data_IF_176340986545
#
_entry.id   IF_176340986545
#
_cell.length_a   1.000
_cell.length_b   1.000
_cell.length_c   1.000
_cell.angle_alpha   90.00
_cell.angle_beta   90.00
_cell.angle_gamma   90.00
#
_symmetry.space_group_name_H-M   'P 1'
#
loop_
_entity.id
_entity.type
_entity.pdbx_description
1 polymer ?
#
# COMPACT_ATOMS: atom_id res chain seq x y z
N UNK A 1 37.63 -42.36 -7.25
CA UNK A 1 36.77 -42.77 -6.76
C UNK A 1 35.49 -42.78 -6.37
N UNK A 2 34.11 -43.43 -6.70
CA UNK A 2 32.95 -43.34 -6.44
C UNK A 2 32.30 -42.06 -5.61
N UNK A 3 30.97 -41.79 -5.67
CA UNK A 3 29.77 -41.74 -6.10
C UNK A 3 29.04 -41.89 -4.75
N UNK A 4 28.20 -41.33 -4.02
CA UNK A 4 26.93 -41.02 -5.02
C UNK A 4 26.17 -40.21 -3.65
N UNK A 5 24.83 -39.68 -3.31
CA UNK A 5 23.70 -39.94 -3.83
C UNK A 5 22.99 -38.89 -4.20
N UNK A 6 21.63 -38.31 -4.68
CA UNK A 6 20.81 -37.60 -5.36
C UNK A 6 19.08 -37.68 -4.60
N UNK A 7 18.91 -36.92 -4.71
CA UNK A 7 17.08 -36.82 -4.01
C UNK A 7 16.68 -35.95 -3.13
N UNK A 8 15.40 -34.92 -3.30
CA UNK A 8 14.88 -34.76 -4.76
C UNK A 8 14.46 -33.12 -5.21
N UNK A 9 14.55 -32.88 -6.25
CA UNK A 9 14.04 -31.79 -7.06
C UNK A 9 12.29 -31.80 -6.44
N UNK A 10 12.01 -30.22 -6.43
CA UNK A 10 10.39 -29.83 -6.39
C UNK A 10 10.36 -28.89 -7.29
N UNK A 11 9.64 -29.12 -8.59
CA UNK A 11 9.54 -28.17 -9.13
C UNK A 11 8.87 -26.80 -8.81
N UNK A 12 8.68 -25.60 -9.25
CA UNK A 12 7.84 -24.65 -9.27
C UNK A 12 7.39 -24.26 -10.46
N UNK A 13 6.34 -24.94 -11.25
CA UNK A 13 6.01 -24.72 -12.15
C UNK A 13 3.97 -25.21 -12.12
N UNK A 14 3.58 -24.38 -11.79
CA UNK A 14 2.51 -24.09 -11.67
C UNK A 14 1.34 -22.70 -11.13
N UNK A 15 1.74 -21.76 -12.44
CA UNK A 15 1.21 -20.35 -12.28
C UNK A 15 0.43 -20.31 -13.88
N UNK A 16 -0.68 -20.68 -14.22
CA UNK A 16 -1.73 -20.04 -15.04
C UNK A 16 -2.44 -20.61 -15.62
N UNK A 17 -3.84 -20.12 -15.10
CA UNK A 17 -4.91 -20.42 -16.36
C UNK A 17 -6.63 -20.17 -15.30
N UNK A 18 -6.53 -18.74 -15.54
CA UNK A 18 -7.77 -18.17 -16.35
C UNK A 18 -9.06 -18.95 -16.16
N UNK A 19 -9.97 -17.98 -15.75
CA UNK A 19 -11.52 -18.15 -15.18
C UNK A 19 -12.21 -18.88 -16.39
N UNK A 20 -12.98 -20.00 -15.21
CA UNK A 20 -15.03 -19.84 -15.92
C UNK A 20 -15.05 -20.79 -14.71
N UNK A 21 -16.25 -20.31 -14.30
CA UNK A 21 -17.94 -20.99 -13.61
C UNK A 21 -17.91 -22.19 -12.44
N UNK A 22 -18.22 -21.58 -11.52
CA UNK A 22 -19.24 -22.47 -10.34
C UNK A 22 -20.85 -22.30 -10.69
N UNK A 23 -21.56 -23.06 -10.70
CA UNK A 23 -22.75 -23.50 -11.23
C UNK A 23 -23.08 -24.41 -10.32
N UNK A 24 -23.69 -24.65 -8.88
CA UNK A 24 -24.74 -25.06 -8.05
C UNK A 24 -24.25 -26.56 -7.83
N UNK A 25 -24.57 -27.25 -6.95
CA UNK A 25 -25.64 -27.17 -5.44
C UNK A 25 -25.23 -27.98 -4.34
N UNK A 26 -25.14 -27.49 -3.08
CA UNK A 26 -26.40 -27.85 -1.89
C UNK A 26 -26.18 -28.73 -0.96
N UNK A 27 -26.83 -28.65 -0.16
CA UNK A 27 -27.14 -29.47 1.08
C UNK A 27 -26.01 -29.31 2.48
N UNK A 28 -26.50 -29.59 3.73
CA UNK A 28 -26.05 -28.44 4.96
C UNK A 28 -25.53 -29.31 6.10
N UNK A 29 -25.28 -28.21 7.10
CA UNK A 29 -24.24 -29.02 8.20
C UNK A 29 -25.30 -28.92 9.06
N UNK A 30 -25.30 -30.63 10.17
CA UNK A 30 -26.40 -30.18 11.11
C UNK A 30 -25.52 -30.12 12.29
N UNK A 31 -26.07 -30.04 13.56
CA UNK A 31 -25.59 -29.61 14.72
C UNK A 31 -25.03 -30.73 15.47
N UNK A 32 -23.82 -29.92 16.30
CA UNK A 32 -23.40 -30.77 17.26
C UNK A 32 -23.65 -30.36 18.78
N UNK A 33 -24.51 -29.83 20.03
CA UNK A 33 -24.26 -29.51 21.08
C UNK A 33 -23.29 -30.89 22.01
N UNK A 34 -22.40 -30.25 22.82
CA UNK A 34 -21.94 -30.61 24.03
C UNK A 34 -21.46 -29.65 24.98
N UNK A 35 -22.11 -29.45 25.88
CA UNK A 35 -21.95 -29.78 27.71
C UNK A 35 -20.75 -29.17 28.02
N UNK A 36 -21.18 -28.13 29.04
CA UNK A 36 -20.72 -27.62 29.95
C UNK A 36 -21.05 -28.16 31.12
N UNK A 37 -20.05 -28.97 32.12
CA UNK A 37 -20.17 -28.95 33.38
C UNK A 37 -18.95 -27.87 33.73
N UNK A 38 -19.75 -27.18 35.32
CA UNK A 38 -19.06 -26.48 35.82
C UNK A 38 -17.91 -27.57 36.83
N UNK A 39 -16.98 -27.07 36.67
CA UNK A 39 -15.79 -27.67 37.76
C UNK A 39 -15.19 -26.20 38.59
N UNK A 40 -15.81 -26.36 39.97
CA UNK A 40 -15.20 -25.73 41.05
C UNK A 40 -14.02 -25.68 41.64
N UNK A 41 -13.14 -24.92 41.52
CA UNK A 41 -11.71 -24.93 43.07
C UNK A 41 -10.66 -23.37 42.28
N UNK A 42 -9.89 -22.69 43.44
CA UNK A 42 -10.09 -21.40 43.55
C UNK A 42 -8.87 -21.08 42.89
N UNK A 43 -9.49 -19.56 42.58
CA UNK A 43 -8.10 -17.90 42.11
C UNK A 43 -6.88 -18.20 42.57
N UNK A 44 -6.05 -18.15 41.52
CA UNK A 44 -4.68 -17.47 41.81
C UNK A 44 -4.06 -16.63 40.56
N UNK A 45 -3.80 -15.72 40.46
CA UNK A 45 -3.39 -14.74 40.35
C UNK A 45 -2.52 -14.92 39.09
N UNK A 46 -3.52 -14.75 37.44
CA UNK A 46 -2.75 -14.93 36.31
C UNK A 46 -3.68 -13.55 35.82
N UNK A 47 -3.26 -11.98 35.45
CA UNK A 47 -3.66 -11.16 34.93
C UNK A 47 -3.19 -11.55 33.44
N UNK A 48 -4.97 -12.31 33.10
CA UNK A 48 -5.12 -12.45 31.56
C UNK A 48 -5.65 -11.10 31.24
N UNK A 49 -4.77 -10.27 30.22
CA UNK A 49 -5.45 -9.43 29.59
C UNK A 49 -6.83 -9.57 29.08
N UNK A 50 -8.05 -9.09 29.16
CA UNK A 50 -8.81 -9.50 28.41
C UNK A 50 -8.38 -9.18 26.59
N UNK A 51 -8.15 -10.16 25.89
CA UNK A 51 -8.66 -10.06 24.09
C UNK A 51 -9.72 -9.23 23.84
N UNK A 52 -9.87 -8.16 23.75
CA UNK A 52 -10.96 -7.25 23.43
C UNK A 52 -11.06 -7.56 22.08
N UNK A 53 -12.14 -8.34 21.40
CA UNK A 53 -12.67 -8.58 20.02
C UNK A 53 -12.21 -7.72 19.36
N UNK A 54 -11.03 -7.55 18.09
CA UNK A 54 -10.59 -6.92 17.34
C UNK A 54 -12.12 -5.75 16.97
N UNK A 55 -13.13 -6.59 16.88
CA UNK A 55 -14.28 -5.38 16.18
C UNK A 55 -14.48 -4.42 17.23
N UNK A 56 -14.39 -4.75 18.33
CA UNK A 56 -14.66 -3.89 19.79
C UNK A 56 -13.54 -2.86 19.67
N UNK A 57 -12.06 -3.21 19.15
CA UNK A 57 -11.44 -2.33 19.22
C UNK A 57 -11.04 -1.67 18.08
N UNK A 58 -11.76 -1.55 17.10
CA UNK A 58 -11.79 -0.99 15.95
C UNK A 58 -13.06 -0.10 16.34
N UNK A 59 -14.04 -0.21 16.61
CA UNK A 59 -15.24 0.25 17.25
C UNK A 59 -14.64 1.62 18.41
N UNK A 60 -13.85 1.51 19.11
CA UNK A 60 -13.46 2.43 20.26
C UNK A 60 -12.39 3.17 19.27
N UNK A 61 -11.78 2.43 18.83
CA UNK A 61 -10.35 3.46 17.79
C UNK A 61 -11.10 4.26 17.45
N UNK A 62 -12.16 4.44 16.57
CA UNK A 62 -12.52 5.33 15.39
C UNK A 62 -13.10 6.46 16.50
N UNK A 63 -13.98 5.38 17.57
CA UNK A 63 -14.39 6.80 18.56
C UNK A 63 -13.93 7.53 19.19
N UNK A 64 -12.45 6.67 19.63
CA UNK A 64 -11.77 7.27 21.08
C UNK A 64 -10.45 7.86 20.42
N UNK A 65 -9.79 7.34 19.27
CA UNK A 65 -8.00 7.21 19.28
C UNK A 65 -7.94 8.06 18.08
N UNK A 66 -8.50 8.46 17.41
CA UNK A 66 -8.73 9.78 16.15
C UNK A 66 -7.67 11.01 16.90
N UNK A 67 -7.07 11.71 16.24
CA UNK A 67 -6.69 12.98 16.79
C UNK A 67 -6.70 13.92 15.42
N UNK A 68 -7.38 14.88 16.11
CA UNK A 68 -7.51 16.37 15.00
C UNK A 68 -6.26 17.31 14.64
N UNK A 69 -5.83 16.98 13.37
CA UNK A 69 -4.62 17.68 12.90
C UNK A 69 -5.16 18.97 12.62
N UNK A 70 -4.56 19.96 13.04
CA UNK A 70 -5.19 21.27 12.84
C UNK A 70 -3.99 22.28 11.65
N UNK A 71 -4.14 22.52 10.71
CA UNK A 71 -3.55 23.78 10.23
C UNK A 71 -4.29 25.03 10.30
N UNK A 72 -3.60 26.22 10.51
CA UNK A 72 -4.00 27.05 10.94
C UNK A 72 -5.38 27.91 10.36
N UNK A 73 -5.85 28.89 11.60
CA UNK A 73 -7.17 29.84 11.39
C UNK A 73 -6.17 31.03 10.50
N UNK A 74 -6.70 31.57 9.22
CA UNK A 74 -6.14 33.22 8.95
C UNK A 74 -6.58 33.92 10.23
N UNK A 75 -5.63 33.98 10.69
CA UNK A 75 -5.44 36.00 11.49
C UNK A 75 -4.13 35.78 12.27
N UNK A 76 -3.42 36.80 12.19
CA UNK A 76 -2.75 37.29 12.74
C UNK A 76 -2.30 37.08 14.55
N UNK A 77 -0.88 36.93 15.05
CA UNK A 77 -0.81 36.76 16.59
C UNK A 77 -0.36 35.29 17.44
N UNK A 78 0.92 34.91 17.47
CA UNK A 78 1.30 34.42 18.14
C UNK A 78 1.31 32.17 18.15
N UNK A 79 2.68 32.09 17.98
CA UNK A 79 3.19 30.57 17.84
C UNK A 79 1.61 29.68 17.99
N UNK A 80 1.41 29.24 16.45
CA UNK A 80 0.30 27.78 16.33
C UNK A 80 1.36 26.82 16.45
N UNK A 81 0.98 26.14 17.93
CA UNK A 81 1.64 24.40 18.12
C UNK A 81 0.64 23.83 17.38
N UNK A 82 0.84 23.05 16.31
CA UNK A 82 0.32 22.12 15.65
C UNK A 82 -0.11 20.95 16.56
N UNK A 83 -0.63 20.06 16.21
CA UNK A 83 -1.68 18.77 16.73
C UNK A 83 -2.54 19.12 18.36
N UNK A 84 -3.75 19.54 18.01
CA UNK A 84 -4.49 19.11 19.37
C UNK A 84 -4.89 17.09 19.38
N UNK A 85 -4.31 17.36 20.30
CA UNK A 85 -4.54 15.43 20.89
C UNK A 85 -5.89 15.43 21.70
N UNK A 86 -6.80 16.34 21.63
CA UNK A 86 -7.84 16.53 22.05
C UNK A 86 -8.67 15.26 21.36
N UNK A 87 -9.80 14.85 22.19
CA UNK A 87 -10.72 13.39 22.26
C UNK A 87 -11.80 14.14 21.02
N UNK A 88 -11.84 13.24 20.33
CA UNK A 88 -13.07 13.71 18.86
C UNK A 88 -14.20 13.10 19.06
N UNK A 89 -15.43 13.51 19.40
CA UNK A 89 -16.64 13.35 19.33
C UNK A 89 -17.18 13.15 18.13
N UNK A 90 -17.98 11.81 18.10
CA UNK A 90 -18.52 11.88 16.20
C UNK A 90 -20.14 11.77 16.46
N UNK A 91 -20.82 12.80 15.55
CA UNK A 91 -22.19 12.49 15.46
C UNK A 91 -22.66 12.25 14.02
N UNK A 92 -23.78 12.43 13.18
CA UNK A 92 -24.17 11.61 11.82
C UNK A 92 -23.86 12.53 11.05
N UNK A 93 -23.21 13.59 11.47
CA UNK A 93 -22.48 14.44 9.88
C UNK A 93 -20.75 14.73 9.81
N UNK A 94 -20.57 14.44 11.37
CA UNK A 94 -18.86 15.37 11.59
C UNK A 94 -18.08 14.61 12.58
N UNK A 95 -17.29 14.80 12.76
CA UNK A 95 -16.24 14.51 13.91
C UNK A 95 -15.79 15.81 14.19
N UNK A 96 -15.64 16.20 15.76
CA UNK A 96 -15.66 16.94 16.24
C UNK A 96 -14.46 17.57 17.45
N UNK A 97 -13.22 17.89 17.28
CA UNK A 97 -12.42 17.99 18.42
C UNK A 97 -13.00 18.65 19.66
N UNK A 98 -13.09 17.96 21.01
CA UNK A 98 -13.94 18.37 22.27
C UNK A 98 -12.74 19.52 22.66
N UNK A 99 -11.54 19.33 22.12
CA UNK A 99 -10.27 20.52 23.26
C UNK A 99 -10.10 21.63 21.98
N UNK A 100 -10.15 21.84 20.88
CA UNK A 100 -9.84 23.11 19.95
C UNK A 100 -10.88 23.51 19.03
N UNK A 101 -12.19 21.91 18.86
CA UNK A 101 -12.99 22.62 18.61
C UNK A 101 -13.23 22.41 16.80
N UNK A 102 -12.11 21.95 16.44
CA UNK A 102 -12.23 21.33 15.12
C UNK A 102 -12.47 20.64 14.67
N UNK A 103 -14.19 20.50 13.36
CA UNK A 103 -14.29 19.99 12.79
C UNK A 103 -13.75 19.54 11.49
N UNK A 104 -14.19 17.87 11.78
CA UNK A 104 -14.39 16.89 9.92
C UNK A 104 -15.15 16.37 9.57
N UNK A 105 -15.50 16.75 8.09
CA UNK A 105 -17.11 16.12 7.09
C UNK A 105 -16.71 13.98 7.48
N UNK A 106 -17.52 14.16 7.31
CA UNK A 106 -18.28 12.14 6.94
C UNK A 106 -18.09 12.34 5.23
N UNK A 107 -17.96 11.52 4.38
CA UNK A 107 -18.19 10.24 3.54
C UNK A 107 -18.66 9.73 3.32
N UNK A 108 -20.24 10.03 3.61
CA UNK A 108 -21.16 8.50 3.91
C UNK A 108 -20.68 8.26 5.62
N UNK A 109 -20.20 7.25 6.41
CA UNK A 109 -19.97 7.25 7.64
C UNK A 109 -18.15 7.28 7.88
N UNK A 110 -17.08 7.49 6.99
CA UNK A 110 -15.97 7.59 6.97
C UNK A 110 -15.50 8.95 7.29
N UNK A 111 -14.42 9.28 8.52
CA UNK A 111 -14.36 10.46 8.47
C UNK A 111 -13.18 10.83 7.87
N UNK A 112 -13.52 12.40 6.91
CA UNK A 112 -12.59 12.93 6.61
C UNK A 112 -11.74 13.83 7.32
N UNK A 113 -10.20 13.45 6.95
CA UNK A 113 -9.13 14.17 7.68
C UNK A 113 -7.89 14.89 6.84
N UNK A 114 -9.12 14.83 5.13
CA UNK A 114 -8.32 16.10 4.14
C UNK A 114 -8.52 17.33 4.37
N UNK A 115 -7.84 18.15 3.43
CA UNK A 115 -8.11 19.45 3.68
C UNK A 115 -9.05 19.73 2.20
N UNK A 116 -8.19 19.32 1.30
CA UNK A 116 -9.20 19.03 -0.01
C UNK A 116 -10.09 18.36 -0.02
N UNK A 117 -10.72 18.63 -1.51
CA UNK A 117 -12.13 17.53 -1.83
C UNK A 117 -11.63 16.13 -1.98
N UNK A 118 -12.31 15.11 -1.82
CA UNK A 118 -12.20 13.75 -1.82
C UNK A 118 -12.21 13.42 -2.89
N UNK A 119 -11.72 12.99 -3.72
CA UNK A 119 -11.68 11.93 -5.25
C UNK A 119 -12.28 11.17 -5.04
N UNK A 120 -13.14 10.71 -5.85
CA UNK A 120 -13.93 8.91 -5.97
C UNK A 120 -13.24 8.43 -6.99
N UNK A 121 -12.73 6.93 -6.58
CA UNK A 121 -11.73 6.11 -7.12
C UNK A 121 -12.86 5.74 -8.67
N UNK A 122 -12.28 5.01 -9.35
CA UNK A 122 -13.41 4.32 -10.46
C UNK A 122 -14.18 2.93 -9.88
N UNK A 123 -14.87 2.76 -10.79
CA UNK A 123 -15.89 1.48 -10.21
C UNK A 123 -14.74 0.13 -10.55
N UNK A 124 -13.94 0.22 -11.47
CA UNK A 124 -13.07 -1.19 -11.48
C UNK A 124 -11.61 -0.97 -10.98
N UNK A 125 -11.15 -0.13 -10.27
CA UNK A 125 -10.06 -0.02 -9.43
C UNK A 125 -9.88 -1.71 -8.94
N UNK A 126 -8.47 -1.84 -9.06
CA UNK A 126 -7.97 -3.22 -8.37
C UNK A 126 -6.72 -3.21 -7.79
N UNK A 127 -6.57 -3.48 -6.65
CA UNK A 127 -5.69 -3.43 -5.36
C UNK A 127 -4.69 -4.29 -5.54
N UNK A 128 -3.66 -4.32 -5.50
CA UNK A 128 -2.12 -5.48 -5.39
C UNK A 128 -2.89 -6.12 -3.85
N UNK A 129 -2.61 -7.60 -4.18
CA UNK A 129 -2.51 -8.41 -3.26
C UNK A 129 -1.69 -8.29 -2.25
N UNK A 130 -2.42 -8.40 -0.53
CA UNK A 130 -1.79 -7.71 0.32
C UNK A 130 -0.40 -8.54 0.82
N UNK A 131 -0.38 -9.78 0.36
CA UNK A 131 0.83 -11.20 0.63
C UNK A 131 0.16 -11.97 1.68
N UNK A 132 0.36 -13.24 1.29
CA UNK A 132 -0.18 -14.36 1.99
C UNK A 132 0.62 -14.22 3.62
N UNK A 133 1.66 -13.89 3.86
CA UNK A 133 2.40 -13.64 4.98
C UNK A 133 1.58 -12.17 5.37
N UNK A 134 1.24 -11.02 5.60
CA UNK A 134 0.89 -10.03 5.51
C UNK A 134 -0.79 -10.79 6.20
N UNK A 135 -1.89 -11.03 5.12
CA UNK A 135 -2.76 -11.77 5.29
C UNK A 135 -2.66 -12.52 6.60
N UNK A 136 -1.94 -13.28 6.72
CA UNK A 136 -2.19 -14.63 8.08
C UNK A 136 -1.87 -13.42 9.58
N UNK A 137 -1.07 -12.06 9.73
CA UNK A 137 -1.15 -11.30 10.33
C UNK A 137 -2.29 -10.85 10.41
N UNK A 138 -3.08 -10.23 9.52
CA UNK A 138 -4.24 -9.66 9.92
C UNK A 138 -5.60 -10.47 10.40
N UNK A 139 -5.58 -12.09 9.41
CA UNK A 139 -6.83 -13.26 9.93
C UNK A 139 -6.51 -13.28 10.99
N UNK A 140 -4.96 -13.52 11.73
CA UNK A 140 -4.81 -14.33 13.17
C UNK A 140 -5.53 -13.29 14.28
N UNK A 141 -5.36 -11.64 13.90
CA UNK A 141 -6.06 -10.58 15.12
C UNK A 141 -5.51 -10.21 16.20
N UNK A 142 -4.28 -10.97 16.30
CA UNK A 142 -3.37 -10.39 17.54
C UNK A 142 -3.09 -9.08 17.93
N UNK A 143 -2.70 -8.73 16.53
CA UNK A 143 -2.24 -7.34 15.96
C UNK A 143 -2.90 -6.11 16.18
N UNK A 144 -3.01 -4.65 16.52
CA UNK A 144 -3.66 -3.99 16.15
C UNK A 144 -3.18 -3.05 14.94
N UNK A 145 -3.65 -3.17 13.73
CA UNK A 145 -3.10 -2.84 12.48
C UNK A 145 -3.42 -1.39 11.79
N UNK A 146 -2.84 -0.76 11.02
CA UNK A 146 -2.44 0.59 10.45
C UNK A 146 -2.34 0.07 8.58
N UNK A 147 -2.72 -0.19 7.89
CA UNK A 147 -2.81 -0.58 6.64
C UNK A 147 -3.06 1.29 5.98
N UNK A 148 -2.21 1.94 5.38
CA UNK A 148 -2.14 2.81 4.53
C UNK A 148 -2.46 2.18 3.22
N UNK A 149 -3.17 2.90 2.18
CA UNK A 149 -3.42 2.33 1.07
C UNK A 149 -3.71 1.21 0.71
N UNK A 150 -4.60 0.60 1.85
CA UNK A 150 -4.77 -0.54 1.30
C UNK A 150 -5.65 -0.99 0.14
N UNK A 151 -6.09 -0.15 -0.66
CA UNK A 151 -7.12 -0.09 -1.90
C UNK A 151 -8.31 -0.74 -1.39
N UNK A 152 -8.86 -1.77 -2.30
CA UNK A 152 -9.84 -2.47 -2.85
C UNK A 152 -9.70 -4.20 -1.94
N UNK A 153 -9.49 -3.51 -0.82
CA UNK A 153 -8.91 -5.21 0.11
C UNK A 153 -10.31 -6.43 -0.36
N UNK A 154 -9.93 -7.08 -0.21
CA UNK A 154 -10.93 -8.40 -0.74
C UNK A 154 -11.47 -8.64 0.57
N UNK A 155 -11.52 -8.51 2.13
CA UNK A 155 -12.45 -8.80 3.38
C UNK A 155 -11.75 -7.53 4.25
N UNK A 156 -13.00 -6.70 4.79
CA UNK A 156 -12.88 -6.33 5.66
C UNK A 156 -12.14 -7.37 6.85
N UNK A 157 -11.05 -6.19 7.93
CA UNK A 157 -10.34 -7.78 8.89
C UNK A 157 -10.90 -6.13 9.91
N UNK A 158 -11.10 -7.02 11.25
CA UNK A 158 -11.70 -6.42 12.36
C UNK A 158 -10.52 -5.75 12.97
N UNK A 159 -9.25 -6.32 13.26
CA UNK A 159 -7.88 -5.87 14.52
C UNK A 159 -7.22 -5.18 13.53
N UNK A 160 -7.96 -4.39 12.02
CA UNK A 160 -7.31 -3.26 11.44
C UNK A 160 -7.75 -2.22 10.97
N UNK A 161 -7.34 -0.63 10.52
CA UNK A 161 -7.70 0.39 10.24
C UNK A 161 -7.23 0.16 8.70
N UNK A 162 -7.86 0.28 7.78
CA UNK A 162 -7.77 0.76 6.32
C UNK A 162 -7.46 2.25 6.17
N UNK A 163 -6.43 2.92 5.89
CA UNK A 163 -6.21 4.30 5.96
C UNK A 163 -5.84 4.75 4.36
N UNK A 164 -6.68 5.72 3.78
CA UNK A 164 -6.88 6.08 2.60
C UNK A 164 -6.90 7.45 2.01
N UNK A 165 -6.33 8.05 1.00
CA UNK A 165 -6.61 9.23 0.50
C UNK A 165 -8.05 9.52 -0.60
N UNK A 166 -8.33 8.25 -0.62
CA UNK A 166 -9.61 8.02 -1.57
C UNK A 166 -10.47 7.01 -0.79
N UNK A 167 -11.86 7.22 -1.04
CA UNK A 167 -12.96 5.91 -0.02
C UNK A 167 -12.88 4.72 -1.28
N UNK A 168 -12.80 3.91 -0.48
CA UNK A 168 -12.88 2.31 -1.25
C UNK A 168 -13.94 1.58 -0.31
N UNK A 169 -14.47 0.66 -0.64
CA UNK A 169 -15.10 -0.52 -0.02
C UNK A 169 -14.78 -1.14 1.15
N UNK A 170 -13.70 -1.09 2.05
CA UNK A 170 -12.98 -1.06 2.88
C UNK A 170 -12.62 0.15 4.04
N UNK A 171 -12.71 1.00 3.42
CA UNK A 171 -12.15 2.11 3.93
C UNK A 171 -12.82 2.84 5.13
N UNK A 172 -11.69 3.05 6.51
CA UNK A 172 -12.22 3.49 8.19
C UNK A 172 -11.93 4.90 8.07
N UNK A 173 -10.48 5.67 7.51
CA UNK A 173 -10.08 6.47 7.50
C UNK A 173 -9.88 7.43 5.90
N UNK A 174 -10.02 8.22 6.17
CA UNK A 174 -9.76 9.58 4.94
C UNK A 174 -8.52 10.57 5.38
N UNK A 175 -7.55 10.15 4.95
CA UNK A 175 -6.16 11.07 5.59
C UNK A 175 -5.16 11.33 4.36
N UNK A 176 -4.16 12.28 4.87
CA UNK A 176 -2.99 12.65 4.45
C UNK A 176 -1.59 11.71 5.47
N UNK A 177 -1.31 10.78 4.80
CA UNK A 177 -0.24 10.14 5.83
C UNK A 177 1.07 10.55 6.05
N UNK A 178 1.18 11.96 5.33
CA UNK A 178 2.24 12.95 6.21
C UNK A 178 1.96 13.40 7.45
N UNK A 179 0.61 13.34 7.96
CA UNK A 179 -0.31 13.57 8.86
C UNK A 179 -1.18 12.80 9.44
N UNK A 180 -1.05 11.57 10.23
CA UNK A 180 -1.64 10.70 10.46
C UNK A 180 -2.46 11.02 11.53
N UNK A 181 -4.10 11.15 11.45
CA UNK A 181 -4.86 11.31 12.61
C UNK A 181 -5.02 10.77 13.84
N UNK A 182 -4.10 9.86 14.48
CA UNK A 182 -4.18 8.69 15.09
C UNK A 182 -3.27 9.20 16.30
N UNK A 183 -3.29 8.84 17.97
CA UNK A 183 -2.54 8.98 18.85
C UNK A 183 -0.74 7.95 18.95
N UNK A 184 0.02 8.38 19.54
CA UNK A 184 1.14 8.56 19.53
C UNK A 184 0.89 6.89 20.29
N UNK A 185 1.51 5.64 19.37
CA UNK A 185 1.26 4.08 20.09
C UNK A 185 0.45 3.66 20.16
N UNK A 186 -0.53 3.68 19.05
CA UNK A 186 -1.79 3.23 18.62
C UNK A 186 -1.94 1.97 18.08
N UNK A 187 -0.91 1.60 17.18
CA UNK A 187 -0.54 0.13 16.47
C UNK A 187 0.11 -0.06 16.71
N UNK A 188 0.24 -2.10 16.96
CA UNK A 188 1.19 -2.77 16.76
C UNK A 188 2.18 -3.03 15.73
N UNK A 189 1.18 -3.02 14.37
CA UNK A 189 1.69 -2.64 13.19
C UNK A 189 1.42 -1.84 12.07
N UNK A 190 2.10 -1.30 11.41
CA UNK A 190 2.13 -0.24 9.64
C UNK A 190 2.13 -1.45 8.71
N UNK A 191 1.32 -0.86 7.85
CA UNK A 191 1.87 -1.66 6.03
C UNK A 191 0.76 -0.40 5.78
N UNK A 192 2.64 -0.50 4.56
CA UNK A 192 2.04 0.48 3.67
C UNK A 192 2.85 0.00 2.36
N UNK A 193 1.73 -0.42 0.98
CA UNK A 193 2.24 -0.72 0.04
C UNK A 193 1.83 -0.38 -1.36
N UNK A 194 3.17 0.07 -2.21
CA UNK A 194 3.21 0.59 -3.04
C UNK A 194 2.16 1.86 -2.79
N UNK A 195 3.11 2.63 -1.49
CA UNK A 195 2.31 4.18 -1.16
C UNK A 195 3.27 5.05 -1.20
N UNK A 196 5.08 4.46 -1.07
CA UNK A 196 6.00 5.58 -0.75
C UNK A 196 6.17 5.97 -1.65
N UNK A 197 6.07 5.66 -3.00
CA UNK A 197 6.45 6.74 -4.14
C UNK A 197 5.65 7.22 -5.12
N UNK A 198 4.45 7.49 -4.17
CA UNK A 198 3.26 8.46 -4.91
C UNK A 198 3.51 9.62 -3.33
N UNK A 199 4.17 9.33 -2.32
CA UNK A 199 4.33 10.54 -0.94
C UNK A 199 5.45 11.67 -1.46
N UNK A 200 4.75 12.93 -1.40
CA UNK A 200 6.23 13.59 -1.75
C UNK A 200 7.21 14.15 -0.76
N UNK A 201 6.66 13.75 1.03
CA UNK A 201 7.86 13.99 1.80
C UNK A 201 7.76 12.55 2.38
N UNK A 202 8.40 11.57 1.58
CA UNK A 202 8.29 9.98 2.57
C UNK A 202 8.87 9.86 3.35
N UNK A 203 9.69 10.99 4.51
CA UNK A 203 10.47 10.67 5.19
C UNK A 203 9.47 11.38 6.64
N UNK A 204 8.61 12.57 5.97
CA UNK A 204 7.86 12.91 7.28
C UNK A 204 6.10 11.81 7.25
N UNK A 205 5.79 11.27 6.23
CA UNK A 205 5.14 10.03 6.50
C UNK A 205 5.74 8.84 7.23
N UNK A 206 7.22 8.16 7.25
CA UNK A 206 8.23 7.41 7.81
C UNK A 206 7.79 8.33 9.70
N UNK A 207 7.80 9.53 9.94
CA UNK A 207 8.23 9.93 10.74
C UNK A 207 6.91 9.80 11.83
N UNK A 208 5.84 9.67 10.82
CA UNK A 208 3.99 9.89 11.54
C UNK A 208 3.93 8.06 11.61
N UNK A 209 4.56 7.25 10.97
CA UNK A 209 4.44 6.16 11.38
C UNK A 209 5.05 5.41 12.53
N UNK A 210 6.06 6.18 12.83
CA UNK A 210 6.96 5.41 14.10
C UNK A 210 6.41 6.49 14.90
N UNK A 211 5.97 7.44 14.95
CA UNK A 211 4.71 7.92 15.88
C UNK A 211 4.05 7.18 16.48
N UNK A 212 3.15 6.60 15.52
CA UNK A 212 1.85 6.19 15.66
C UNK A 212 2.08 4.30 16.42
N UNK A 213 3.16 3.91 15.92
CA UNK A 213 3.70 2.54 16.25
C UNK A 213 3.62 2.38 18.17
N UNK A 214 3.38 1.45 18.37
CA UNK A 214 4.15 1.12 20.19
C UNK A 214 5.25 0.84 20.06
N UNK A 215 5.73 1.14 21.28
CA UNK A 215 7.16 0.28 21.35
C UNK A 215 7.78 -0.87 20.72
N UNK A 216 8.47 -1.60 20.26
CA UNK A 216 8.53 -2.61 19.65
C UNK A 216 7.59 -2.71 18.22
N UNK A 217 6.46 -2.22 17.82
CA UNK A 217 5.55 -2.01 16.80
C UNK A 217 6.59 -2.02 15.47
N UNK A 218 6.34 -2.87 14.79
CA UNK A 218 7.04 -2.88 13.51
C UNK A 218 6.05 -2.38 11.88
N UNK A 219 7.08 -1.92 10.92
CA UNK A 219 6.32 -1.64 9.90
C UNK A 219 6.90 -2.24 8.52
N UNK A 220 5.93 -2.52 7.60
CA UNK A 220 6.42 -3.36 6.43
C UNK A 220 5.56 -2.43 5.40
N UNK A 221 6.64 -1.90 4.17
CA UNK A 221 6.14 -1.46 3.07
C UNK A 221 6.89 -2.28 2.07
N UNK A 222 6.27 -1.80 0.80
CA UNK A 222 6.42 -1.95 -0.89
C UNK A 222 6.68 -0.66 -1.50
N UNK A 223 7.48 -0.61 -2.21
CA UNK A 223 7.58 0.86 -3.22
C UNK A 223 8.39 0.27 -4.78
N UNK A 224 7.72 0.82 -5.38
CA UNK A 224 7.98 0.96 -6.77
C UNK A 224 9.82 1.25 -6.75
N UNK A 225 10.74 0.55 -8.03
CA UNK A 225 11.91 1.24 -8.05
C UNK A 225 12.03 1.27 -9.76
N UNK A 226 12.14 0.11 -10.16
CA UNK A 226 12.12 -0.16 -11.95
C UNK A 226 10.36 -0.59 -12.00
N UNK A 227 9.74 0.81 -12.27
CA UNK A 227 8.49 0.69 -13.06
C UNK A 227 8.28 1.76 -13.40
N UNK A 228 7.03 1.46 -14.98
CA UNK A 228 7.28 2.68 -15.76
C UNK A 228 5.54 4.03 -14.24
N UNK A 229 5.95 5.20 -14.58
CA UNK A 229 5.21 5.94 -14.10
C UNK A 229 3.59 5.31 -14.10
N UNK A 230 3.05 5.44 -12.95
CA UNK A 230 1.33 5.31 -12.52
C UNK A 230 1.13 6.12 -11.72
N UNK A 231 -0.09 6.53 -11.37
CA UNK A 231 -0.84 7.17 -10.87
C UNK A 231 -0.80 8.36 -11.20
N UNK A 232 -0.13 9.23 -12.39
CA UNK A 232 0.25 10.36 -12.22
C UNK A 232 -0.48 11.75 -11.94
N UNK A 233 -0.68 12.72 -11.54
CA UNK A 233 0.56 13.14 -11.41
C UNK A 233 1.44 12.81 -10.00
N UNK A 234 1.17 11.60 -9.36
CA UNK A 234 1.15 11.68 -8.06
C UNK A 234 2.41 10.35 -7.67
N UNK A 235 3.32 10.38 -8.81
CA UNK A 235 4.05 9.30 -8.61
C UNK A 235 5.75 9.72 -8.62
N UNK A 236 6.33 10.38 -7.34
CA UNK A 236 7.79 11.36 -7.17
C UNK A 236 8.55 10.38 -7.26
N UNK A 237 8.56 8.83 -6.97
CA UNK A 237 9.93 7.72 -6.66
C UNK A 237 9.91 6.49 -7.21
N UNK A 238 10.85 6.92 -7.60
CA UNK A 238 11.51 5.12 -8.13
C UNK A 238 12.32 5.19 -7.05
N UNK A 239 11.75 4.19 -6.04
CA UNK A 239 13.36 4.15 -5.00
C UNK A 239 14.15 2.72 -4.97
N UNK A 240 15.75 2.68 -4.76
CA UNK A 240 16.61 1.99 -4.46
C UNK A 240 15.97 1.38 -3.09
N UNK A 241 16.77 0.39 -2.71
CA UNK A 241 17.04 0.26 -1.91
C UNK A 241 17.41 1.27 -0.75
N UNK A 242 18.34 1.73 -1.23
CA UNK A 242 19.44 2.85 -0.73
C UNK A 242 18.26 3.72 0.13
N UNK A 243 17.24 4.51 -1.15
CA UNK A 243 16.29 5.30 -0.50
C UNK A 243 15.51 4.91 0.14
N UNK A 244 15.04 3.60 0.41
CA UNK A 244 13.84 3.15 1.11
C UNK A 244 14.53 3.57 2.94
N UNK A 245 16.18 2.73 2.99
CA UNK A 245 16.84 2.63 4.46
C UNK A 245 16.95 4.27 4.45
N UNK A 246 17.11 5.28 3.68
CA UNK A 246 17.06 6.35 3.83
C UNK A 246 15.70 7.37 4.46
N UNK A 247 14.54 6.77 4.04
CA UNK A 247 13.24 7.46 4.18
C UNK A 247 13.21 6.89 5.97
N UNK A 248 13.73 5.54 6.22
CA UNK A 248 13.24 4.64 7.42
C UNK A 248 14.13 5.04 8.31
N UNK A 249 15.39 5.93 8.14
CA UNK A 249 16.70 5.74 9.15
C UNK A 249 16.20 5.94 10.48
N UNK A 250 15.37 6.45 10.84
CA UNK A 250 14.55 6.42 12.38
C UNK A 250 14.18 4.68 12.52
N UNK A 251 14.02 3.62 11.90
CA UNK A 251 14.22 2.38 12.30
C UNK A 251 15.21 1.40 12.60
N UNK A 252 15.06 0.39 13.41
CA UNK A 252 16.33 -0.30 13.26
C UNK A 252 15.21 -1.43 12.28
N UNK A 253 16.12 -1.59 11.24
CA UNK A 253 15.92 -2.16 9.65
C UNK A 253 16.28 -3.69 9.93
N UNK A 254 15.31 -4.63 10.40
CA UNK A 254 15.63 -5.91 10.34
C UNK A 254 15.52 -6.73 9.06
N UNK A 255 14.92 -6.29 7.86
CA UNK A 255 15.34 -6.96 6.81
C UNK A 255 14.76 -5.89 5.68
N UNK A 256 15.90 -5.48 4.56
CA UNK A 256 15.30 -5.02 3.06
C UNK A 256 15.62 -6.17 1.63
N UNK A 257 15.18 -6.67 1.04
CA UNK A 257 14.87 -7.44 0.37
C UNK A 257 14.40 -7.60 -0.60
N UNK A 258 13.96 -8.35 -1.78
CA UNK A 258 13.32 -8.73 -3.00
C UNK A 258 12.31 -9.43 -2.74
N UNK A 259 11.32 -9.16 -2.51
CA UNK A 259 10.25 -10.30 -2.50
C UNK A 259 9.59 -10.75 -3.64
N UNK A 260 8.97 -11.87 -4.15
CA UNK A 260 8.67 -12.22 -5.04
C UNK A 260 7.58 -11.51 -6.07
N UNK A 261 6.71 -10.89 -5.32
CA UNK A 261 6.78 -9.86 -6.40
C UNK A 261 7.40 -8.63 -7.04
N UNK A 262 8.56 -8.75 -6.55
CA UNK A 262 9.58 -7.50 -7.06
C UNK A 262 10.64 -8.40 -7.71
N UNK A 263 10.34 -9.60 -7.95
CA UNK A 263 11.62 -10.61 -8.41
C UNK A 263 12.12 -9.94 -9.91
N UNK A 264 13.26 -9.88 -10.71
CA UNK A 264 13.52 -9.66 -11.56
C UNK A 264 12.84 -9.95 -12.99
N UNK A 265 12.12 -11.44 -12.85
CA UNK A 265 11.60 -11.36 -13.94
C UNK A 265 9.63 -11.15 -13.94
N UNK A 266 9.25 -10.39 -12.45
CA UNK A 266 7.87 -9.55 -12.28
C UNK A 266 8.44 -8.37 -12.93
N UNK A 267 9.77 -7.59 -12.68
CA UNK A 267 10.06 -6.36 -13.38
C UNK A 267 9.79 -6.69 -14.70
N UNK A 268 10.60 -7.58 -15.64
CA UNK A 268 10.64 -7.72 -16.56
C UNK A 268 9.16 -7.79 -17.25
N UNK A 269 8.59 -8.80 -17.22
CA UNK A 269 7.20 -8.86 -17.36
C UNK A 269 6.39 -7.49 -17.43
N UNK A 270 6.63 -6.94 -15.97
CA UNK A 270 6.08 -5.18 -16.27
C UNK A 270 6.72 -4.02 -17.43
N UNK A 271 7.71 -4.28 -16.96
CA UNK A 271 8.54 -3.31 -18.12
C UNK A 271 7.85 -3.43 -19.40
N UNK A 272 8.25 -5.07 -20.22
CA UNK A 272 7.93 -5.22 -21.15
C UNK A 272 6.32 -4.78 -21.58
N UNK A 273 5.53 -5.33 -20.64
CA UNK A 273 3.92 -5.15 -21.07
C UNK A 273 3.77 -3.48 -21.10
N UNK A 274 4.48 -2.14 -19.77
CA UNK A 274 4.48 -1.13 -19.52
C UNK A 274 4.55 -0.22 -21.50
N UNK A 275 5.94 -0.92 -22.01
CA UNK A 275 6.30 -0.35 -23.41
C UNK A 275 5.60 -0.77 -24.58
N UNK A 276 5.28 -2.24 -24.69
CA UNK A 276 4.76 -2.46 -25.59
C UNK A 276 2.74 -1.52 -25.38
N UNK A 277 2.43 -1.74 -24.09
CA UNK A 277 0.90 -0.84 -23.85
C UNK A 277 1.24 0.89 -24.12
N UNK A 278 2.46 1.46 -23.85
CA UNK A 278 2.54 3.06 -23.81
C UNK A 278 2.78 3.35 -25.63
N UNK A 279 3.40 2.23 -26.41
CA UNK A 279 3.48 2.06 -27.68
C UNK A 279 2.11 2.09 -28.76
N UNK A 280 0.94 1.38 -28.13
CA UNK A 280 -0.09 1.62 -28.58
C UNK A 280 -1.08 2.73 -28.17
N UNK A 281 -0.94 3.30 -26.80
CA UNK A 281 -1.49 3.97 -26.37
C UNK A 281 -0.65 5.45 -26.61
N UNK A 282 0.24 5.43 -27.57
CA UNK A 282 1.05 6.72 -28.11
C UNK A 282 0.20 6.83 -29.79
N UNK A 283 -0.24 5.78 -29.93
CA UNK A 283 -1.10 5.67 -31.82
C UNK A 283 0.21 5.29 -32.75
N UNK A 284 1.12 4.50 -32.51
CA UNK A 284 1.76 3.14 -32.71
C UNK A 284 0.77 2.71 -33.61
N UNK A 285 0.81 2.71 -34.72
CA UNK A 285 0.43 1.21 -36.06
C UNK A 285 0.56 -0.23 -35.22
N UNK A 286 -0.12 -0.91 -35.82
CA UNK A 286 -0.38 -2.00 -35.25
C UNK A 286 1.13 -3.36 -35.66
N UNK A 287 1.54 -3.04 -36.74
CA UNK A 287 2.48 -3.07 -37.27
C UNK A 287 3.44 -3.59 -37.04
N UNK A 288 3.89 -2.16 -35.76
CA UNK A 288 4.74 -1.22 -35.53
C UNK A 288 4.87 -2.12 -34.67
N UNK A 289 4.19 -2.20 -33.66
CA UNK A 289 3.93 -2.76 -32.11
C UNK A 289 4.41 -4.29 -32.46
N UNK A 290 3.91 -5.17 -33.54
CA UNK A 290 3.92 -6.59 -33.44
C UNK A 290 5.40 -6.26 -33.41
N UNK A 291 6.45 -5.44 -34.20
CA UNK A 291 7.81 -5.39 -34.54
C UNK A 291 8.06 -5.40 -33.14
N UNK A 292 7.94 -4.44 -32.70
CA UNK A 292 8.79 -4.34 -30.80
C UNK A 292 8.09 -5.48 -30.20
N UNK A 293 7.08 -5.99 -30.17
CA UNK A 293 6.78 -7.31 -29.43
C UNK A 293 7.62 -8.65 -29.72
N UNK A 294 7.69 -8.64 -31.22
CA UNK A 294 8.71 -9.82 -31.62
C UNK A 294 10.39 -9.53 -31.44
N UNK A 295 10.42 -8.18 -31.07
CA UNK A 295 12.04 -8.25 -30.54
C UNK A 295 12.30 -9.14 -29.32
N UNK A 296 13.59 -9.59 -29.19
CA UNK A 296 14.42 -10.16 -27.93
C UNK A 296 15.30 -9.17 -26.80
N UNK A 297 15.55 -10.04 -25.52
CA UNK A 297 16.27 -9.38 -25.07
C UNK A 297 17.59 -9.07 -25.25
N UNK A 298 18.12 -10.38 -25.83
CA UNK A 298 18.96 -10.00 -26.62
C UNK A 298 19.69 -8.64 -27.73
N UNK A 299 18.64 -8.65 -28.00
CA UNK A 299 19.11 -7.08 -29.51
C UNK A 299 18.51 -6.23 -28.72
N UNK A 300 18.06 -6.29 -27.54
CA UNK A 300 18.62 -4.51 -26.74
C UNK A 300 19.22 -4.12 -25.64
N UNK A 301 20.07 -5.95 -25.41
CA UNK A 301 21.31 -5.74 -24.65
C UNK A 301 22.52 -5.63 -25.94
N UNK A 302 22.81 -5.81 -26.86
CA UNK A 302 23.35 -5.96 -27.97
C UNK A 302 23.62 -4.78 -28.30
N UNK A 303 22.35 -3.96 -28.51
CA UNK A 303 22.02 -2.52 -28.71
C UNK A 303 23.11 -1.83 -27.34
N UNK A 304 22.66 -1.62 -26.54
CA UNK A 304 22.96 -1.01 -25.22
C UNK A 304 24.59 -1.37 -24.65
N UNK A 305 25.26 -2.49 -25.27
CA UNK A 305 26.53 -2.64 -25.33
C UNK A 305 27.88 -2.45 -26.38
N UNK A 306 26.81 -1.80 -27.35
CA UNK A 306 27.12 -0.80 -29.14
C UNK A 306 27.66 -1.98 -29.92
N UNK A 307 27.43 -3.07 -29.36
CA UNK A 307 27.67 -4.39 -30.30
C UNK A 307 26.57 -5.08 -31.51
N UNK A 308 25.25 -4.05 -31.03
CA UNK A 308 24.33 -4.81 -31.90
C UNK A 308 23.80 -3.57 -32.75
N UNK A 309 22.31 -3.93 -33.84
CA UNK A 309 22.02 -2.67 -34.28
C UNK A 309 20.60 -2.43 -33.95
N UNK A 310 20.04 -1.15 -33.83
CA UNK A 310 18.71 -1.05 -33.49
C UNK A 310 17.82 -1.34 -34.06
N UNK A 311 17.20 -2.52 -32.58
CA UNK A 311 16.41 -3.34 -32.46
C UNK A 311 14.93 -3.17 -33.07
N UNK A 312 13.78 -3.79 -33.54
CA UNK A 312 12.86 -3.49 -34.39
C UNK A 312 12.07 -2.77 -33.23
N UNK A 313 11.33 -1.41 -34.19
CA UNK A 313 10.79 -0.52 -33.05
C UNK A 313 11.49 0.01 -32.40
N UNK A 314 12.63 0.18 -32.52
CA UNK A 314 13.76 1.10 -31.85
C UNK A 314 12.85 2.87 -32.05
N UNK A 315 12.84 3.19 -32.95
CA UNK A 315 12.48 4.30 -33.52
C UNK A 315 11.27 4.55 -33.55
N UNK A 316 10.41 3.81 -33.06
CA UNK A 316 8.65 3.78 -33.07
C UNK A 316 8.85 4.55 -31.35
N UNK A 317 9.57 3.94 -30.71
CA UNK A 317 9.52 4.31 -28.95
C UNK A 317 10.16 5.85 -28.94
N UNK A 318 11.42 6.13 -29.78
CA UNK A 318 12.30 7.46 -30.08
C UNK A 318 11.00 8.54 -30.54
N UNK A 319 9.80 8.10 -31.37
CA UNK A 319 9.25 8.77 -32.07
C UNK A 319 7.60 8.95 -31.47
N UNK A 320 7.30 8.51 -30.64
CA UNK A 320 6.14 8.18 -29.64
C UNK A 320 5.87 9.81 -29.22
N UNK A 321 4.87 10.64 -29.22
CA UNK A 321 4.73 11.65 -27.96
C UNK A 321 5.19 11.62 -26.63
N UNK A 322 5.91 12.90 -26.44
CA UNK A 322 6.66 12.83 -25.12
C UNK A 322 5.52 12.45 -23.87
N UNK A 323 4.10 13.04 -24.09
CA UNK A 323 3.47 12.36 -23.03
C UNK A 323 3.35 11.01 -22.94
N UNK A 324 3.89 10.22 -23.86
CA UNK A 324 3.97 9.06 -23.79
C UNK A 324 5.16 8.39 -23.47
N UNK A 325 5.96 8.95 -24.26
CA UNK A 325 7.83 8.26 -23.75
C UNK A 325 8.16 8.97 -22.09
N UNK A 326 7.22 9.92 -21.36
CA UNK A 326 7.63 10.40 -20.22
C UNK A 326 7.25 8.76 -19.29
N UNK A 327 6.27 8.16 -19.65
CA UNK A 327 6.09 6.54 -18.73
C UNK A 327 6.65 6.10 -18.83
N UNK A 328 7.33 5.74 -19.77
CA UNK A 328 8.54 4.71 -19.75
C UNK A 328 10.28 4.77 -20.04
N UNK A 329 10.27 6.67 -19.78
CA UNK A 329 11.46 7.02 -19.98
C UNK A 329 12.32 6.71 -18.78
N UNK A 330 13.65 6.13 -19.50
CA UNK A 330 14.56 6.10 -18.58
C UNK A 330 15.35 7.57 -17.72
N UNK A 331 14.75 8.34 -17.74
CA UNK A 331 15.01 9.67 -16.95
C UNK A 331 14.37 10.75 -17.75
N UNK A 332 14.86 12.26 -17.18
CA UNK A 332 14.56 13.45 -17.18
C UNK A 332 15.41 14.57 -16.93
N UNK A 333 15.42 15.38 -18.12
CA UNK A 333 16.35 17.04 -18.64
C UNK A 333 15.34 17.84 -18.05
N UNK A 334 16.21 18.33 -17.07
CA UNK A 334 14.97 19.18 -16.28
C UNK A 334 16.34 21.02 -16.63
N UNK A 335 15.69 22.14 -17.54
CA UNK A 335 16.36 23.28 -17.61
C UNK A 335 15.63 24.46 -16.76
N UNK A 336 16.24 24.80 -15.85
CA UNK A 336 15.61 25.90 -14.90
C UNK A 336 16.20 27.27 -14.82
N UNK A 337 15.75 28.09 -15.06
CA UNK A 337 16.65 29.32 -14.68
C UNK A 337 16.10 29.73 -12.93
N UNK A 338 17.06 30.77 -12.30
CA UNK A 338 17.25 31.04 -10.87
C UNK A 338 16.15 31.93 -11.31
N UNK A 339 15.24 31.91 -10.17
CA UNK A 339 14.11 33.26 -10.09
C UNK A 339 14.61 34.00 -9.28
#
# INVERSE_FOLDING_TARGET
MRACCLGPRRNPARWLRISSWCLHAGQPIERIRAGITPCSLPLRSQFCRPVVPGLLRKLIFLTYVAHATRANRSSVGSGARMSCRGELRHDSTSVTCMRCSAAFKLHGRIPVFLKEPVTIPPENHRSNPIGAEFETILREGKDFVLHIGAGVSAQRYPNCIEFERRPFRHTDVIGDAHSLPFRAGSFDRVFAFNVFEHLAEPQKAAAEILRVLKPGGSVAIHSAFLQAVHEAPHHYFNATEFGLRKWFSSFEVERCHVSGNFAPGMMLAYLMSSVINTAKEGGAALDNVMRLRNTTLGEWADLWAGTGHHPGGFEILQSLPQSAQSKIAAGFELVARKR
#
